data_IF_255049135151
#
_entry.id   IF_255049135151
#
_cell.length_a   1.000
_cell.length_b   1.000
_cell.length_c   1.000
_cell.angle_alpha   90.00
_cell.angle_beta   90.00
_cell.angle_gamma   90.00
#
_symmetry.space_group_name_H-M   'P 1'
#
loop_
_entity.id
_entity.type
_entity.pdbx_description
1 polymer ?
#
# COMPACT_ATOMS: atom_id res chain seq x y z
N UNK A 1 -6.01 -18.34 -4.33
CA UNK A 1 -5.06 -18.01 -5.67
C UNK A 1 -3.53 -17.83 -5.08
N UNK A 2 -2.78 -18.75 -4.78
CA UNK A 2 -1.14 -18.72 -4.39
C UNK A 2 -0.22 -17.61 -5.40
N UNK A 3 -0.30 -16.35 -5.61
CA UNK A 3 1.29 -15.93 -6.57
C UNK A 3 2.12 -16.02 -5.80
N UNK A 4 3.03 -16.95 -5.84
CA UNK A 4 4.77 -17.26 -5.49
C UNK A 4 5.31 -15.72 -6.02
N UNK A 5 4.81 -14.91 -7.19
CA UNK A 5 5.84 -14.66 -8.14
C UNK A 5 5.05 -12.84 -7.61
N UNK A 6 4.47 -12.87 -6.95
CA UNK A 6 3.77 -11.48 -6.63
C UNK A 6 3.26 -10.58 -5.09
N UNK A 7 3.77 -9.81 -4.23
CA UNK A 7 3.16 -9.49 -3.09
C UNK A 7 1.12 -9.39 -3.24
N UNK A 8 1.16 -10.09 -2.70
CA UNK A 8 -0.11 -10.27 -2.66
C UNK A 8 -1.17 -9.91 -0.91
N UNK A 9 -0.57 -9.42 -0.46
CA UNK A 9 -0.72 -9.11 1.03
C UNK A 9 -1.57 -7.83 0.94
N UNK A 10 -1.15 -7.04 -0.02
CA UNK A 10 -2.05 -5.61 0.36
C UNK A 10 -3.47 -5.86 -0.41
N UNK A 11 -3.46 -6.89 -1.24
CA UNK A 11 -4.98 -7.19 -1.55
C UNK A 11 -5.97 -7.92 -0.93
N UNK A 12 -5.21 -8.41 0.13
CA UNK A 12 -6.02 -9.09 1.25
C UNK A 12 -7.35 -8.15 1.64
N UNK A 13 -6.94 -6.79 2.58
CA UNK A 13 -7.90 -6.28 3.10
C UNK A 13 -8.72 -5.83 1.81
N UNK A 14 -8.95 -5.56 0.53
CA UNK A 14 -9.47 -5.36 -0.84
C UNK A 14 -10.48 -6.47 -0.52
N UNK A 15 -9.82 -7.62 -0.44
CA UNK A 15 -10.76 -9.13 -1.34
C UNK A 15 -11.44 -8.54 0.09
N UNK A 16 -11.29 -9.21 1.26
CA UNK A 16 -12.72 -9.10 2.39
C UNK A 16 -13.18 -7.76 2.29
N UNK A 17 -12.96 -6.61 2.54
CA UNK A 17 -13.83 -5.54 1.80
C UNK A 17 -15.12 -6.05 0.50
N UNK A 18 -14.74 -6.41 -0.26
CA UNK A 18 -15.27 -7.48 -1.70
C UNK A 18 -16.30 -8.56 -0.82
N UNK A 19 -15.74 -9.15 -0.25
CA UNK A 19 -16.82 -10.05 0.15
C UNK A 19 -17.93 -9.60 1.25
N UNK A 20 -17.27 -8.93 2.35
CA UNK A 20 -18.59 -8.31 3.30
C UNK A 20 -19.31 -7.77 2.41
N UNK A 21 -19.26 -6.86 1.30
CA UNK A 21 -19.97 -6.13 0.61
C UNK A 21 -21.11 -7.44 -0.25
N UNK A 22 -20.40 -8.10 -0.47
CA UNK A 22 -21.49 -9.15 -1.32
C UNK A 22 -21.74 -9.76 0.03
N UNK A 23 -21.89 -10.63 0.61
CA UNK A 23 -22.49 -10.84 1.72
C UNK A 23 -23.66 -10.25 2.22
N UNK A 24 -23.15 -8.84 2.68
CA UNK A 24 -24.14 -7.66 2.92
C UNK A 24 -25.32 -7.57 2.14
N UNK A 25 -25.21 -7.60 1.12
CA UNK A 25 -26.25 -7.61 0.05
C UNK A 25 -26.82 -8.50 -0.57
N UNK A 26 -26.54 -10.30 0.09
CA UNK A 26 -27.55 -10.83 0.11
C UNK A 26 -28.33 -11.03 1.35
N UNK A 27 -27.89 -10.73 2.25
CA UNK A 27 -28.28 -10.70 3.48
C UNK A 27 -29.46 -9.18 3.64
N UNK A 28 -29.19 -8.01 3.30
CA UNK A 28 -30.38 -6.86 2.79
C UNK A 28 -30.96 -7.41 1.87
N UNK A 29 -30.63 -7.86 0.57
CA UNK A 29 -31.86 -7.80 -0.47
C UNK A 29 -32.89 -8.53 -0.03
N UNK A 30 -33.73 -7.95 0.33
CA UNK A 30 -35.11 -8.49 0.55
C UNK A 30 -35.89 -9.33 -0.26
N UNK A 31 -35.99 -9.32 -1.68
CA UNK A 31 -36.23 -9.78 -2.53
C UNK A 31 -36.60 -10.82 -3.15
N UNK A 32 -34.67 -11.48 -3.17
CA UNK A 32 -35.02 -12.59 -4.58
C UNK A 32 -34.08 -13.64 -3.99
N UNK A 33 -33.71 -13.74 -2.56
CA UNK A 33 -33.00 -14.78 -1.80
C UNK A 33 -33.59 -15.81 -1.31
N UNK A 34 -33.47 -17.13 -1.18
CA UNK A 34 -33.85 -18.20 -0.44
C UNK A 34 -33.33 -17.99 0.99
N UNK A 35 -34.31 -18.10 1.80
CA UNK A 35 -34.33 -18.13 3.43
C UNK A 35 -32.85 -18.83 3.55
N UNK A 36 -32.71 -20.06 3.04
CA UNK A 36 -31.51 -20.84 3.40
C UNK A 36 -29.80 -20.06 2.77
N UNK A 37 -30.02 -19.46 1.83
CA UNK A 37 -28.87 -18.10 1.21
C UNK A 37 -28.81 -17.05 1.76
N UNK A 38 -29.64 -16.55 2.95
CA UNK A 38 -29.33 -15.61 3.79
C UNK A 38 -28.85 -16.12 5.33
N UNK A 39 -29.36 -17.63 5.40
CA UNK A 39 -28.78 -17.98 6.62
C UNK A 39 -26.87 -18.28 6.38
N UNK A 40 -26.58 -18.62 5.58
CA UNK A 40 -25.25 -19.01 4.49
C UNK A 40 -24.47 -17.63 5.02
N UNK A 41 -25.42 -16.71 4.35
CA UNK A 41 -24.27 -15.49 4.10
C UNK A 41 -24.31 -14.92 5.57
N UNK A 42 -24.87 -15.33 6.46
CA UNK A 42 -25.08 -14.58 7.92
C UNK A 42 -23.93 -15.34 8.87
N UNK A 43 -23.56 -16.48 8.15
CA UNK A 43 -22.83 -17.21 9.06
C UNK A 43 -21.56 -17.34 7.79
N UNK A 44 -21.11 -17.17 6.94
CA UNK A 44 -20.23 -16.85 6.29
C UNK A 44 -19.48 -15.38 6.47
N UNK A 45 -20.78 -14.00 6.30
CA UNK A 45 -19.91 -13.17 6.87
C UNK A 45 -19.33 -13.39 8.72
N UNK A 46 -20.09 -13.61 9.59
CA UNK A 46 -19.59 -13.76 10.96
C UNK A 46 -18.07 -14.52 11.10
N UNK A 47 -18.00 -16.00 10.01
CA UNK A 47 -16.71 -16.64 9.96
C UNK A 47 -15.72 -15.56 9.42
N UNK A 48 -16.18 -14.77 8.38
CA UNK A 48 -14.88 -13.95 8.18
C UNK A 48 -14.86 -12.67 8.84
N UNK A 49 -15.46 -12.18 9.72
CA UNK A 49 -15.22 -11.52 10.57
C UNK A 49 -14.40 -11.70 11.46
N UNK A 50 -14.46 -12.70 12.04
CA UNK A 50 -13.01 -13.65 12.96
C UNK A 50 -11.88 -13.57 12.63
N UNK A 51 -11.89 -13.80 11.10
CA UNK A 51 -10.14 -13.77 10.66
C UNK A 51 -9.97 -12.19 10.15
N UNK A 52 -11.00 -11.49 9.66
CA UNK A 52 -11.05 -9.91 9.50
C UNK A 52 -10.44 -9.08 10.53
N UNK A 53 -10.53 -9.64 12.25
CA UNK A 53 -10.20 -9.09 13.08
C UNK A 53 -8.68 -9.42 13.49
N UNK A 54 -8.11 -10.28 13.33
CA UNK A 54 -6.70 -10.50 12.74
C UNK A 54 -5.96 -10.31 11.65
N UNK A 55 -6.95 -9.82 10.81
CA UNK A 55 -6.34 -8.74 9.63
C UNK A 55 -6.23 -7.10 10.00
N UNK A 56 -6.44 -6.87 11.28
CA UNK A 56 -6.46 -5.64 11.55
C UNK A 56 -4.93 -5.58 12.26
N UNK A 57 -3.92 -6.73 11.52
CA UNK A 57 -2.59 -6.55 12.24
C UNK A 57 -1.77 -5.17 11.31
N UNK A 58 -0.72 -4.63 11.93
CA UNK A 58 -0.15 -3.31 11.34
C UNK A 58 0.11 -4.19 9.72
N UNK A 59 0.69 -5.11 9.85
CA UNK A 59 1.30 -5.71 8.07
C UNK A 59 0.44 -5.26 7.25
N UNK A 60 -1.42 -5.23 7.08
CA UNK A 60 -2.27 -4.98 6.28
C UNK A 60 -2.25 -3.54 5.69
N UNK A 61 -1.95 -2.47 7.13
CA UNK A 61 -2.40 -1.21 7.12
C UNK A 61 -0.74 -0.59 6.19
N UNK A 62 0.05 -1.28 6.67
CA UNK A 62 1.43 -1.22 5.88
C UNK A 62 1.72 -1.24 4.84
N UNK A 63 1.14 -2.44 4.48
CA UNK A 63 1.41 -2.86 2.85
C UNK A 63 0.63 -2.32 1.93
N UNK A 64 -0.85 -1.74 2.28
CA UNK A 64 -1.50 -0.69 1.71
C UNK A 64 -1.31 0.75 1.38
N UNK A 65 -0.29 1.01 2.92
CA UNK A 65 0.40 2.44 2.72
C UNK A 65 1.77 2.35 1.65
N UNK A 66 2.52 1.36 1.44
CA UNK A 66 3.51 1.23 0.43
C UNK A 66 3.31 0.72 -0.91
N UNK A 67 1.81 1.02 -1.23
CA UNK A 67 1.25 0.70 -2.54
C UNK A 67 1.11 2.32 -3.05
N UNK A 68 1.85 2.66 -3.97
CA UNK A 68 2.27 3.28 -4.61
C UNK A 68 1.07 4.09 -5.73
N UNK A 69 0.02 3.22 -5.57
CA UNK A 69 -1.39 3.71 -6.33
C UNK A 69 -2.31 4.12 -5.19
N UNK A 70 -2.21 3.64 -4.11
CA UNK A 70 -3.48 4.08 -3.30
C UNK A 70 -3.01 4.45 -1.93
N UNK A 71 -1.92 4.26 -1.45
CA UNK A 71 -1.67 4.68 0.07
C UNK A 71 -2.51 5.00 0.81
N UNK A 72 -2.38 6.20 1.78
CA UNK A 72 -3.65 6.55 2.43
C UNK A 72 -4.76 7.07 1.50
N UNK A 73 -4.53 7.71 0.62
CA UNK A 73 -5.96 8.09 0.04
C UNK A 73 -7.14 7.37 -0.28
N UNK A 74 -6.46 5.70 0.20
CA UNK A 74 -7.69 4.22 -0.17
C UNK A 74 -8.06 4.02 1.04
N UNK A 75 -8.36 4.45 1.73
CA UNK A 75 -8.86 4.04 3.25
C UNK A 75 -10.15 4.82 3.58
N UNK A 76 -9.94 6.93 3.27
CA UNK A 76 -10.63 7.60 2.94
C UNK A 76 -11.74 6.97 1.95
N UNK A 77 -11.12 6.48 0.49
CA UNK A 77 -11.92 6.17 -0.52
C UNK A 77 -12.80 5.00 -0.90
N UNK A 78 -12.30 3.91 0.17
CA UNK A 78 -13.27 2.95 0.88
C UNK A 78 -14.47 3.08 1.90
N UNK A 79 -14.09 4.22 1.64
CA UNK A 79 -15.17 4.57 2.81
C UNK A 79 -15.02 4.18 4.72
N UNK A 80 -13.55 4.02 4.87
CA UNK A 80 -13.39 3.61 6.05
C UNK A 80 -13.42 4.39 7.10
N UNK A 81 -13.74 4.27 8.69
CA UNK A 81 -14.56 5.47 9.66
C UNK A 81 -12.89 6.24 10.19
N UNK A 82 -12.70 7.31 10.51
CA UNK A 82 -11.87 8.27 10.72
C UNK A 82 -10.79 7.91 11.54
N UNK A 83 -11.74 7.80 12.54
CA UNK A 83 -10.61 6.58 13.56
C UNK A 83 -9.87 5.33 13.46
N UNK A 84 -10.10 4.94 12.15
CA UNK A 84 -9.15 3.60 11.85
C UNK A 84 -8.30 3.99 10.94
N UNK A 85 -8.97 4.91 10.30
CA UNK A 85 -8.24 5.60 9.31
C UNK A 85 -6.49 6.22 10.47
N UNK A 86 -6.84 6.71 11.46
CA UNK A 86 -5.83 6.96 12.46
C UNK A 86 -5.17 6.14 12.92
N UNK A 87 -5.45 4.94 13.16
CA UNK A 87 -5.07 4.05 14.08
C UNK A 87 -3.88 3.47 13.04
N UNK A 88 -4.64 3.47 11.87
CA UNK A 88 -3.49 2.22 10.82
C UNK A 88 -2.72 3.38 9.90
N UNK A 89 -2.23 4.53 10.10
CA UNK A 89 -1.91 5.83 10.08
C UNK A 89 -0.72 5.67 11.17
N UNK A 90 -0.59 5.39 12.60
CA UNK A 90 -0.15 5.58 13.53
C UNK A 90 0.55 4.42 13.83
N UNK A 91 -0.23 3.06 13.17
CA UNK A 91 0.62 1.90 12.93
C UNK A 91 2.28 2.24 12.33
N UNK A 92 1.88 2.59 10.96
CA UNK A 92 2.65 2.63 9.94
C UNK A 92 3.68 4.00 10.28
N UNK A 93 3.74 4.95 10.86
CA UNK A 93 4.56 5.76 11.99
C UNK A 93 5.02 5.24 13.03
N UNK A 94 4.55 3.94 13.51
CA UNK A 94 5.61 3.32 14.78
C UNK A 94 6.25 2.42 14.46
N UNK A 95 5.88 1.63 13.30
CA UNK A 95 6.64 0.93 12.57
C UNK A 95 8.30 1.48 11.61
N UNK A 96 7.70 2.62 11.12
CA UNK A 96 8.65 2.91 10.60
C UNK A 96 9.97 3.71 11.15
N UNK A 97 9.50 4.35 12.22
CA UNK A 97 10.47 4.86 13.54
C UNK A 97 11.02 3.88 14.03
N UNK A 98 10.85 2.76 14.23
CA UNK A 98 12.36 1.71 13.91
C UNK A 98 13.22 1.53 13.02
N UNK A 99 13.06 2.05 12.14
CA UNK A 99 13.86 1.78 10.35
C UNK A 99 14.16 3.10 9.96
N UNK A 100 14.31 4.71 10.44
CA UNK A 100 13.92 5.27 9.99
C UNK A 100 16.43 5.19 10.50
N UNK A 101 16.59 5.46 9.66
CA UNK A 101 18.32 5.49 9.80
C UNK A 101 18.84 6.31 11.24
N UNK A 102 18.97 6.18 12.17
CA UNK A 102 19.47 7.26 13.08
C UNK A 102 20.66 7.96 12.41
N UNK A 103 20.62 8.78 11.61
CA UNK A 103 21.65 9.71 10.83
C UNK A 103 23.60 9.39 11.57
N UNK A 104 23.79 8.79 10.85
CA UNK A 104 24.79 8.00 11.45
C UNK A 104 25.86 9.04 10.02
N UNK A 105 26.51 10.27 11.05
CA UNK A 105 27.63 11.47 10.73
C UNK A 105 27.71 10.94 9.39
N UNK A 106 27.74 12.14 9.08
CA UNK A 106 28.60 12.26 7.53
C UNK A 106 29.73 11.56 7.56
N UNK A 107 29.57 10.41 6.70
CA UNK A 107 30.95 10.04 5.91
C UNK A 107 31.43 10.71 4.64
N UNK A 108 31.76 11.44 4.78
CA UNK A 108 32.22 11.85 3.45
C UNK A 108 32.62 11.03 2.59
N UNK A 109 32.18 10.62 1.60
CA UNK A 109 32.56 9.56 0.28
C UNK A 109 34.09 10.43 -0.01
N UNK A 110 35.33 9.05 0.35
CA UNK A 110 36.49 9.60 -0.48
C UNK A 110 36.28 9.56 -1.72
N UNK A 111 35.99 10.43 -2.39
CA UNK A 111 36.25 10.60 -4.26
C UNK A 111 37.44 10.11 -4.64
N UNK A 112 36.96 8.67 -5.02
CA UNK A 112 37.82 8.23 -6.48
C UNK A 112 36.83 7.14 -7.11
N UNK A 113 35.83 7.37 -7.30
CA UNK A 113 34.74 7.34 -8.72
C UNK A 113 34.13 7.79 -9.32
N UNK A 114 34.63 7.70 -10.89
CA UNK A 114 33.88 7.88 -11.89
C UNK A 114 32.82 8.40 -12.23
N UNK A 115 32.09 9.01 -11.21
CA UNK A 115 30.35 8.70 -11.63
C UNK A 115 29.45 10.07 -11.63
N UNK A 116 29.65 10.46 -12.46
CA UNK A 116 29.25 11.86 -12.60
C UNK A 116 27.79 11.57 -13.35
N UNK A 117 26.94 11.31 -12.38
CA UNK A 117 25.75 11.52 -12.63
C UNK A 117 24.45 11.37 -11.20
N UNK A 118 25.27 10.89 -10.31
CA UNK A 118 24.29 10.84 -9.22
C UNK A 118 24.21 12.03 -7.80
N UNK A 119 23.61 12.92 -8.17
CA UNK A 119 22.92 13.91 -7.40
C UNK A 119 22.37 12.93 -5.96
N UNK A 120 22.99 13.13 -5.08
CA UNK A 120 22.44 12.14 -3.76
C UNK A 120 21.04 13.43 -3.43
N UNK A 121 19.98 12.67 -3.59
CA UNK A 121 19.05 13.26 -3.29
C UNK A 121 18.91 13.92 -2.12
N UNK A 122 19.18 15.19 -1.43
CA UNK A 122 18.47 15.51 -0.05
C UNK A 122 17.32 14.80 0.42
N UNK A 123 17.78 13.85 1.42
CA UNK A 123 16.39 13.16 2.47
C UNK A 123 16.56 13.88 2.91
N UNK A 124 14.84 14.25 2.54
CA UNK A 124 13.75 14.82 3.14
C UNK A 124 13.58 14.69 4.54
N UNK A 125 13.53 15.58 5.63
CA UNK A 125 13.49 15.11 7.06
C UNK A 125 12.54 14.09 7.89
N UNK A 126 11.54 14.35 6.49
CA UNK A 126 10.01 13.20 7.11
C UNK A 126 10.28 12.46 5.57
N UNK A 127 10.67 11.17 5.00
CA UNK A 127 11.25 10.49 3.97
C UNK A 127 9.90 9.78 3.92
N UNK A 128 9.05 9.63 5.03
CA UNK A 128 7.49 8.94 4.69
C UNK A 128 7.00 10.45 4.79
N UNK A 129 6.30 11.48 5.18
CA UNK A 129 5.43 12.14 4.83
C UNK A 129 5.73 12.45 3.37
N UNK A 130 6.88 12.70 2.69
CA UNK A 130 7.84 13.09 1.18
C UNK A 130 6.92 12.02 0.39
N UNK A 131 6.75 10.39 0.85
CA UNK A 131 6.53 9.65 0.04
C UNK A 131 4.86 9.24 -0.19
N UNK A 132 3.96 9.52 1.28
CA UNK A 132 2.93 9.95 1.26
C UNK A 132 2.29 11.50 0.55
N UNK A 133 2.70 12.37 0.17
CA UNK A 133 2.10 13.06 -0.11
C UNK A 133 2.56 13.53 -1.68
N UNK A 134 4.01 12.65 -2.42
CA UNK A 134 4.34 13.38 -3.46
C UNK A 134 3.57 11.58 -4.25
N UNK A 135 2.65 12.27 -5.32
CA UNK A 135 2.02 11.59 -6.18
C UNK A 135 3.14 11.69 -7.29
N UNK A 136 4.10 9.89 -7.31
CA UNK A 136 5.58 10.14 -7.36
C UNK A 136 5.05 9.88 -9.40
N UNK A 137 5.14 10.67 -10.19
CA UNK A 137 5.39 10.28 -11.30
C UNK A 137 7.15 10.46 -11.75
N UNK A 138 7.45 9.10 -12.04
CA UNK A 138 9.15 9.94 -12.08
C UNK A 138 9.06 10.77 -13.07
N UNK A 139 10.04 11.72 -12.44
CA UNK A 139 10.50 12.68 -13.46
C UNK A 139 11.61 11.60 -14.14
N UNK A 140 11.09 11.48 -15.19
CA UNK A 140 12.16 11.05 -16.33
C UNK A 140 11.47 12.10 -17.59
N UNK A 141 12.86 12.74 -17.14
CA UNK A 141 12.96 13.38 -18.70
C UNK A 141 12.83 12.33 -19.70
N UNK A 142 11.28 12.73 -20.04
CA UNK A 142 11.19 11.56 -21.84
C UNK A 142 11.83 11.77 -22.32
N UNK A 143 12.60 12.69 -22.95
CA UNK A 143 13.59 12.97 -23.70
C UNK A 143 14.90 12.09 -23.83
N UNK A 144 15.57 12.04 -22.07
CA UNK A 144 16.70 11.45 -21.98
C UNK A 144 15.94 9.68 -22.32
N UNK A 145 14.86 9.15 -21.57
CA UNK A 145 14.55 8.19 -21.70
C UNK A 145 14.56 7.69 -23.39
N UNK A 146 14.07 8.16 -24.11
CA UNK A 146 13.80 8.07 -25.39
C UNK A 146 15.29 7.70 -26.30
N UNK A 147 16.08 8.91 -25.97
CA UNK A 147 17.57 9.42 -26.72
C UNK A 147 18.48 7.76 -26.42
N UNK A 148 18.32 7.43 -24.99
CA UNK A 148 19.10 6.39 -24.54
C UNK A 148 18.94 4.92 -25.36
N UNK A 149 17.25 4.70 -25.42
CA UNK A 149 16.83 4.02 -26.23
C UNK A 149 16.92 3.95 -27.85
N UNK A 150 17.03 4.97 -28.13
CA UNK A 150 17.66 5.11 -29.71
C UNK A 150 19.57 4.47 -29.54
N UNK A 151 20.21 4.75 -29.17
CA UNK A 151 21.61 4.50 -28.92
C UNK A 151 21.56 2.79 -28.51
N UNK A 152 20.93 2.14 -27.70
CA UNK A 152 20.60 0.97 -27.48
C UNK A 152 20.30 0.23 -28.77
N UNK A 153 20.17 0.46 -29.02
CA UNK A 153 19.18 -0.07 -31.02
C UNK A 153 20.28 -0.11 -32.25
N UNK A 154 21.20 0.80 -32.45
CA UNK A 154 22.46 1.21 -32.68
C UNK A 154 23.18 0.63 -33.06
N UNK A 155 23.43 -0.09 -32.09
CA UNK A 155 25.17 -1.04 -31.98
C UNK A 155 25.55 -2.29 -32.60
#
# INVERSE_FOLDING_TARGET
MSAQKYPTINRATTLYNTLFNHLENYTRSNSTAHPGVKEAASHAFEKLKKYYTQATQPVYAISQALNPRCRYSWWSYVGWPQDWIENAKKQVEDEWAKYVPVSSQQQEPSFDADYDDYEPEDIEEDALAAYVAERHRPRVDKLRFWKGREEASGG
#
